data_IF_263227502793
#
_entry.id   IF_263227502793
#
_cell.length_a   1.000
_cell.length_b   1.000
_cell.length_c   1.000
_cell.angle_alpha   90.00
_cell.angle_beta   90.00
_cell.angle_gamma   90.00
#
_symmetry.space_group_name_H-M   'P 1'
#
loop_
_entity.id
_entity.type
_entity.pdbx_description
1 polymer ?
#
# COMPACT_ATOMS: atom_id res chain seq x y z
N UNK A 1 5.99 8.93 -50.56
CA UNK A 1 6.22 7.41 -51.03
C UNK A 1 7.70 7.71 -51.49
N UNK A 2 8.82 7.02 -51.53
CA UNK A 2 10.14 6.89 -51.60
C UNK A 2 10.83 7.74 -50.65
N UNK A 3 11.03 6.78 -50.08
CA UNK A 3 12.97 6.51 -49.24
C UNK A 3 13.20 5.51 -48.72
N UNK A 4 12.07 4.54 -48.33
CA UNK A 4 12.34 2.79 -48.31
C UNK A 4 12.50 2.22 -49.12
N UNK A 5 12.53 2.49 -51.09
CA UNK A 5 12.69 1.85 -52.26
C UNK A 5 14.29 1.62 -52.37
N UNK A 6 15.12 3.09 -51.80
CA UNK A 6 16.52 3.35 -52.64
C UNK A 6 17.51 2.64 -51.43
N UNK A 7 17.07 1.49 -50.49
CA UNK A 7 17.91 0.94 -49.31
C UNK A 7 17.81 -0.51 -50.00
N UNK A 8 16.83 -0.86 -50.60
CA UNK A 8 16.78 -2.23 -50.54
C UNK A 8 17.30 -2.43 -51.84
N UNK A 9 17.75 -1.88 -53.06
CA UNK A 9 18.96 -1.93 -54.09
C UNK A 9 20.24 -1.79 -54.06
N UNK A 10 20.26 -0.94 -53.09
CA UNK A 10 21.85 -1.15 -52.66
C UNK A 10 22.03 -2.66 -51.91
N UNK A 11 21.40 -3.36 -51.22
CA UNK A 11 21.37 -4.59 -50.83
C UNK A 11 21.39 -5.95 -52.00
N UNK A 12 21.12 -5.67 -52.77
CA UNK A 12 20.95 -6.71 -54.19
C UNK A 12 22.46 -6.53 -54.91
N UNK A 13 23.09 -5.36 -55.11
CA UNK A 13 24.22 -4.96 -55.72
C UNK A 13 25.88 -5.62 -55.41
N UNK A 14 25.29 -6.57 -54.00
CA UNK A 14 26.76 -6.62 -53.26
C UNK A 14 27.19 -8.09 -53.27
N UNK A 15 26.50 -8.91 -54.29
CA UNK A 15 26.69 -10.31 -54.39
C UNK A 15 27.68 -11.05 -54.62
N UNK A 16 28.87 -10.61 -54.79
CA UNK A 16 29.85 -11.65 -55.34
C UNK A 16 31.34 -10.94 -54.16
N UNK A 17 31.20 -10.88 -53.01
CA UNK A 17 31.91 -10.26 -51.87
C UNK A 17 31.80 -11.67 -50.72
N UNK A 18 31.20 -12.18 -50.60
CA UNK A 18 31.11 -13.03 -49.71
C UNK A 18 32.17 -14.28 -49.71
N UNK A 19 33.60 -14.55 -49.63
CA UNK A 19 34.61 -15.54 -49.84
C UNK A 19 34.40 -16.64 -48.63
N UNK A 20 34.57 -17.58 -48.90
CA UNK A 20 34.27 -18.95 -48.15
C UNK A 20 35.20 -18.74 -47.32
N UNK A 21 34.66 -19.58 -45.99
CA UNK A 21 35.61 -20.04 -44.54
C UNK A 21 34.47 -18.89 -43.28
N UNK A 22 33.13 -19.38 -43.74
CA UNK A 22 32.12 -19.03 -42.57
C UNK A 22 32.62 -19.76 -41.13
N UNK A 23 33.88 -19.25 -40.10
CA UNK A 23 33.31 -19.22 -38.82
C UNK A 23 32.15 -19.04 -38.39
N UNK A 24 31.28 -19.63 -37.50
CA UNK A 24 29.79 -18.98 -37.49
C UNK A 24 29.79 -17.94 -36.42
N UNK A 25 28.89 -16.82 -36.67
CA UNK A 25 29.31 -15.76 -35.71
C UNK A 25 29.56 -16.25 -34.40
N UNK A 26 30.39 -15.39 -33.98
CA UNK A 26 30.56 -15.45 -32.33
C UNK A 26 29.45 -15.14 -31.45
N UNK A 27 29.13 -15.49 -29.96
CA UNK A 27 28.18 -15.90 -29.76
C UNK A 27 27.95 -14.07 -28.87
N UNK A 28 28.96 -13.48 -28.73
CA UNK A 28 29.13 -12.17 -28.57
C UNK A 28 28.69 -10.96 -29.52
N UNK A 29 28.52 -11.88 -31.09
CA UNK A 29 28.15 -10.73 -32.07
C UNK A 29 26.77 -11.00 -32.49
N UNK A 30 26.63 -12.35 -31.99
CA UNK A 30 24.99 -12.40 -31.42
C UNK A 30 24.07 -11.72 -30.86
N UNK A 31 24.70 -11.93 -29.25
CA UNK A 31 23.93 -10.99 -28.52
C UNK A 31 24.19 -9.85 -28.63
N UNK A 32 25.19 -9.03 -29.18
CA UNK A 32 25.32 -7.38 -29.76
C UNK A 32 24.33 -7.16 -30.55
N UNK A 33 23.78 -7.72 -31.68
CA UNK A 33 22.74 -7.65 -32.74
C UNK A 33 21.19 -7.93 -32.15
N UNK A 34 21.05 -9.13 -31.43
CA UNK A 34 19.91 -9.41 -30.27
C UNK A 34 20.01 -8.31 -29.48
N UNK A 35 20.81 -7.06 -28.84
CA UNK A 35 20.77 -6.20 -27.87
C UNK A 35 19.74 -4.97 -28.86
N UNK A 36 20.87 -4.75 -30.10
CA UNK A 36 20.05 -3.43 -30.60
C UNK A 36 18.90 -3.73 -31.20
N UNK A 37 18.07 -5.21 -31.66
CA UNK A 37 17.15 -5.03 -32.28
C UNK A 37 16.05 -4.72 -31.29
N UNK A 38 16.46 -5.78 -30.06
CA UNK A 38 15.55 -5.49 -29.08
C UNK A 38 15.64 -3.88 -27.56
N UNK A 39 16.91 -3.19 -28.30
CA UNK A 39 16.26 -2.02 -28.01
C UNK A 39 15.53 -0.84 -28.95
N UNK A 40 15.86 -1.02 -30.51
CA UNK A 40 14.80 -0.42 -31.40
C UNK A 40 13.59 -0.72 -31.03
N UNK A 41 13.31 -2.25 -31.00
CA UNK A 41 11.93 -2.46 -30.71
C UNK A 41 11.20 -2.29 -29.41
N UNK A 42 11.86 -1.90 -28.00
CA UNK A 42 11.88 -1.30 -27.12
C UNK A 42 11.11 -0.24 -27.04
N UNK A 43 12.29 0.59 -27.99
CA UNK A 43 11.89 1.97 -28.60
C UNK A 43 10.58 2.78 -29.23
N UNK A 44 10.22 1.82 -30.27
CA UNK A 44 9.19 1.37 -30.95
C UNK A 44 8.23 1.41 -30.50
N UNK A 45 8.02 0.56 -29.53
CA UNK A 45 7.09 0.50 -28.73
C UNK A 45 6.44 1.47 -27.96
N UNK A 46 7.48 1.97 -27.41
CA UNK A 46 7.25 3.29 -25.92
C UNK A 46 6.64 4.42 -26.68
N UNK A 47 7.37 4.54 -28.32
CA UNK A 47 7.01 5.71 -29.05
C UNK A 47 5.25 5.36 -29.57
N UNK A 48 4.91 4.41 -29.83
CA UNK A 48 3.79 4.29 -30.44
C UNK A 48 2.68 4.22 -29.13
N UNK A 49 2.87 3.72 -28.11
CA UNK A 49 2.42 3.91 -26.74
C UNK A 49 2.04 5.24 -26.66
N UNK A 50 2.88 6.40 -26.31
CA UNK A 50 3.02 7.62 -26.06
C UNK A 50 2.02 8.39 -27.23
N UNK A 51 2.23 8.23 -28.60
CA UNK A 51 1.45 8.80 -29.80
C UNK A 51 0.34 8.17 -29.37
N UNK A 52 -0.44 7.26 -28.65
CA UNK A 52 -1.60 6.60 -29.07
C UNK A 52 -1.96 7.70 -27.71
N UNK A 53 -1.75 7.60 -26.36
CA UNK A 53 -2.16 8.52 -25.33
C UNK A 53 -2.29 9.85 -25.70
N UNK A 54 -0.85 10.28 -26.58
CA UNK A 54 -1.42 11.84 -27.06
C UNK A 54 -2.59 12.17 -27.93
N UNK A 55 -3.05 10.95 -28.72
CA UNK A 55 -4.12 11.33 -29.45
C UNK A 55 -5.08 11.31 -28.83
N UNK A 56 -5.38 10.26 -27.33
CA UNK A 56 -6.40 10.43 -26.73
C UNK A 56 -6.45 11.32 -25.69
N UNK A 57 -5.43 12.24 -25.42
CA UNK A 57 -5.56 13.22 -24.64
C UNK A 57 -6.42 14.58 -25.11
N UNK A 58 -6.06 14.25 -26.80
CA UNK A 58 -6.35 15.88 -27.29
C UNK A 58 -7.93 15.63 -27.22
N UNK A 59 -8.91 14.65 -26.64
CA UNK A 59 -10.61 14.50 -26.26
C UNK A 59 -10.43 15.13 -25.33
N UNK A 60 -9.47 15.36 -24.35
CA UNK A 60 -9.76 15.85 -22.89
C UNK A 60 -9.02 17.62 -22.82
N UNK A 61 -7.83 18.04 -23.66
CA UNK A 61 -7.50 18.92 -23.79
C UNK A 61 -6.72 19.35 -25.09
N UNK A 62 -6.48 20.49 -25.40
CA UNK A 62 -6.43 21.11 -26.71
C UNK A 62 -4.68 20.05 -27.58
N UNK A 63 -4.09 19.85 -26.22
CA UNK A 63 -2.52 19.29 -26.21
C UNK A 63 -2.31 18.54 -25.11
N UNK A 64 -1.44 17.58 -25.50
CA UNK A 64 -1.01 16.81 -24.52
C UNK A 64 0.05 17.50 -22.96
N UNK A 65 0.50 18.46 -23.80
CA UNK A 65 0.93 19.27 -22.36
C UNK A 65 0.34 20.16 -21.40
N UNK A 66 -1.11 20.49 -21.87
CA UNK A 66 -1.75 20.97 -21.72
C UNK A 66 -3.08 20.55 -20.97
N UNK A 67 -2.99 18.79 -21.01
CA UNK A 67 -3.72 17.98 -20.59
C UNK A 67 -2.68 17.26 -19.41
N UNK A 68 -1.24 17.32 -19.30
CA UNK A 68 -0.33 16.61 -18.45
C UNK A 68 -0.34 17.94 -17.51
N UNK A 69 -0.54 19.16 -17.53
CA UNK A 69 -0.74 20.16 -16.48
C UNK A 69 -1.64 19.97 -15.84
N UNK A 70 -2.63 19.72 -16.21
CA UNK A 70 -4.19 19.38 -15.63
C UNK A 70 -4.01 18.19 -14.99
N UNK A 71 -3.78 17.53 -15.44
CA UNK A 71 -3.44 15.45 -14.40
C UNK A 71 -3.18 16.02 -13.52
N UNK A 72 -1.03 16.53 -13.60
CA UNK A 72 -1.00 16.71 -12.51
C UNK A 72 -1.33 17.84 -11.36
N UNK A 73 -1.93 18.96 -11.64
CA UNK A 73 -2.43 19.65 -10.99
C UNK A 73 -3.96 19.00 -10.25
N UNK A 74 -4.80 18.18 -10.84
CA UNK A 74 -5.83 17.21 -10.27
C UNK A 74 -4.75 16.95 -9.44
N UNK A 75 -3.81 15.49 -9.82
CA UNK A 75 -3.50 14.98 -8.51
C UNK A 75 -2.67 15.57 -7.31
N UNK A 76 -2.18 16.54 -7.76
CA UNK A 76 -1.70 17.06 -6.66
C UNK A 76 -2.59 17.56 -5.64
N UNK A 77 -4.25 18.13 -5.98
CA UNK A 77 -5.28 18.50 -5.23
C UNK A 77 -6.20 16.93 -4.32
N UNK A 78 -5.59 16.07 -5.12
CA UNK A 78 -6.28 14.40 -4.76
C UNK A 78 -5.24 14.69 -3.53
N UNK A 79 -3.95 14.60 -3.79
CA UNK A 79 -3.24 14.50 -2.95
C UNK A 79 -3.04 14.87 -1.48
N UNK A 80 -3.13 16.20 -1.50
CA UNK A 80 -3.54 17.89 -0.28
C UNK A 80 -4.95 17.15 -0.14
N UNK A 81 -5.86 16.83 -0.69
CA UNK A 81 -7.21 16.61 -0.22
C UNK A 81 -7.16 15.38 0.99
N UNK A 82 -6.39 14.46 0.65
CA UNK A 82 -5.93 13.03 1.55
C UNK A 82 -4.76 13.89 2.57
N UNK A 83 -4.66 15.16 3.09
CA UNK A 83 -3.48 15.22 4.18
C UNK A 83 -1.97 15.11 3.52
N UNK A 84 -1.70 15.26 2.48
CA UNK A 84 -0.88 14.88 1.95
C UNK A 84 0.08 16.94 1.57
N UNK A 85 0.99 17.08 2.30
CA UNK A 85 1.51 18.84 2.12
C UNK A 85 1.88 18.93 0.70
N UNK A 86 2.94 17.77 0.53
CA UNK A 86 3.57 17.82 -0.74
C UNK A 86 3.85 16.37 -1.58
N UNK A 87 2.82 16.38 -2.30
CA UNK A 87 2.92 14.56 -3.26
C UNK A 87 4.00 15.09 -4.23
N UNK A 88 5.20 14.38 -4.24
CA UNK A 88 5.64 13.58 -5.53
C UNK A 88 5.27 12.75 -6.14
N UNK A 89 4.39 13.01 -7.43
CA UNK A 89 3.82 12.67 -8.75
C UNK A 89 4.29 12.27 -9.55
N UNK A 90 4.96 10.48 -9.88
CA UNK A 90 5.36 10.31 -10.80
C UNK A 90 4.45 10.25 -11.83
N UNK A 91 4.57 10.14 -13.37
CA UNK A 91 3.66 9.88 -14.37
C UNK A 91 4.07 8.69 -15.33
N UNK A 92 3.07 7.83 -15.05
CA UNK A 92 2.87 6.65 -15.75
C UNK A 92 1.74 6.62 -16.93
N UNK A 93 2.80 6.60 -17.97
CA UNK A 93 1.60 6.06 -19.20
C UNK A 93 0.81 5.43 -19.08
N UNK A 94 0.44 4.02 -18.66
CA UNK A 94 -0.38 3.38 -17.78
C UNK A 94 -1.57 3.98 -17.49
N UNK A 95 -0.97 4.73 -15.98
CA UNK A 95 -1.65 5.37 -15.41
C UNK A 95 -2.20 6.87 -15.86
N UNK A 96 -1.74 7.12 -16.62
CA UNK A 96 -2.60 8.11 -17.96
C UNK A 96 -3.54 7.88 -18.34
N UNK A 97 -3.09 6.95 -19.36
CA UNK A 97 -4.65 6.15 -20.10
C UNK A 97 -5.49 5.86 -19.11
N UNK A 98 -5.53 5.25 -18.05
CA UNK A 98 -6.39 4.34 -17.32
C UNK A 98 -7.61 5.57 -16.86
N UNK A 99 -6.57 7.06 -16.15
CA UNK A 99 -7.15 7.72 -15.86
C UNK A 99 -8.33 8.62 -16.74
N UNK A 100 -7.62 8.68 -18.38
CA UNK A 100 -8.81 9.22 -19.43
C UNK A 100 -9.76 8.63 -19.84
N UNK A 101 -9.73 7.20 -19.61
CA UNK A 101 -10.70 6.32 -20.25
C UNK A 101 -12.03 6.44 -18.62
N UNK A 102 -11.11 6.37 -17.47
CA UNK A 102 -12.15 6.68 -16.62
C UNK A 102 -12.92 8.53 -16.68
N UNK A 103 -12.16 9.65 -16.90
CA UNK A 103 -12.18 10.50 -16.95
C UNK A 103 -13.83 10.98 -18.14
N UNK A 104 -12.95 9.86 -19.35
CA UNK A 104 -14.30 9.99 -20.43
C UNK A 104 -15.58 9.34 -20.24
N UNK A 105 -15.52 8.20 -19.21
CA UNK A 105 -16.92 7.01 -18.82
C UNK A 105 -17.87 8.35 -17.46
N UNK A 106 -16.97 9.32 -16.81
CA UNK A 106 -17.71 9.95 -15.97
C UNK A 106 -18.35 11.23 -16.80
N UNK A 107 -17.78 11.61 -17.71
CA UNK A 107 -18.24 12.67 -18.84
C UNK A 107 -19.44 12.14 -19.86
N UNK A 108 -19.52 10.94 -19.85
CA UNK A 108 -20.43 10.08 -21.07
C UNK A 108 -21.67 9.92 -19.89
N UNK A 109 -21.91 9.53 -18.75
CA UNK A 109 -22.90 9.33 -17.90
C UNK A 109 -23.26 10.57 -17.24
N UNK A 110 -22.37 11.46 -16.93
CA UNK A 110 -22.96 13.44 -16.99
C UNK A 110 -24.23 13.44 -18.35
N UNK A 111 -23.33 13.43 -19.10
CA UNK A 111 -24.13 14.08 -20.42
C UNK A 111 -25.27 12.86 -20.54
N UNK A 112 -25.40 12.24 -19.89
CA UNK A 112 -27.22 11.31 -20.33
C UNK A 112 -27.61 11.80 -19.25
N UNK A 113 -27.81 12.12 -17.93
CA UNK A 113 -28.41 12.43 -16.99
C UNK A 113 -28.36 14.62 -16.68
N UNK A 114 -27.46 14.99 -17.27
CA UNK A 114 -27.79 16.31 -16.90
C UNK A 114 -28.33 17.26 -18.35
N UNK A 115 -28.74 15.99 -19.21
CA UNK A 115 -29.44 16.93 -20.88
C UNK A 115 -30.86 17.10 -20.47
N UNK A 116 -31.19 18.35 -20.16
CA UNK A 116 -30.88 19.53 -21.35
C UNK A 116 -30.14 20.42 -20.78
N UNK A 117 -30.20 20.48 -19.04
CA UNK A 117 -29.51 21.76 -18.21
C UNK A 117 -28.24 21.57 -18.46
N UNK A 118 -27.42 20.79 -18.82
CA UNK A 118 -25.56 20.57 -18.68
C UNK A 118 -25.53 20.59 -16.73
N UNK A 119 -26.37 20.59 -16.17
CA UNK A 119 -25.37 20.72 -14.86
C UNK A 119 -26.51 19.85 -14.07
N UNK A 120 -25.72 18.79 -12.92
CA UNK A 120 -26.80 18.13 -11.90
C UNK A 120 -26.89 18.49 -10.26
N UNK A 121 -27.63 18.46 -9.97
CA UNK A 121 -27.92 18.77 -8.58
C UNK A 121 -27.24 18.31 -7.45
N UNK A 122 -27.12 18.54 -6.50
CA UNK A 122 -26.60 18.07 -5.42
C UNK A 122 -27.12 16.70 -5.01
N UNK A 123 -28.65 16.65 -5.20
CA UNK A 123 -29.51 15.87 -4.33
C UNK A 123 -29.47 14.19 -5.41
N UNK A 124 -29.32 14.99 -7.20
CA UNK A 124 -29.06 13.94 -7.86
C UNK A 124 -27.89 13.16 -7.88
N UNK A 125 -26.97 13.72 -7.30
CA UNK A 125 -25.34 12.96 -7.23
C UNK A 125 -25.28 12.16 -6.37
N UNK A 126 -26.31 11.28 -5.52
CA UNK A 126 -26.08 9.98 -5.37
C UNK A 126 -26.63 9.16 -6.23
N UNK A 127 -27.11 9.55 -7.23
CA UNK A 127 -27.64 8.87 -8.13
C UNK A 127 -27.17 8.38 -9.78
N UNK A 128 -26.43 9.91 -9.52
CA UNK A 128 -25.32 9.77 -10.84
C UNK A 128 -24.19 8.59 -10.24
N UNK A 129 -23.84 8.62 -9.05
CA UNK A 129 -22.76 7.96 -8.82
C UNK A 129 -23.55 6.02 -9.02
N UNK A 130 -24.30 5.72 -8.89
CA UNK A 130 -24.65 4.90 -8.45
C UNK A 130 -25.15 4.13 -10.31
N UNK A 131 -25.13 5.25 -11.46
CA UNK A 131 -25.04 4.85 -13.01
C UNK A 131 -23.62 4.82 -13.04
N UNK A 132 -22.95 5.02 -12.49
CA UNK A 132 -21.35 4.76 -12.75
C UNK A 132 -20.76 3.45 -11.92
N UNK A 133 -21.55 2.59 -11.52
CA UNK A 133 -21.32 1.58 -10.56
C UNK A 133 -19.77 1.92 -9.25
N UNK A 134 -20.51 3.28 -8.48
CA UNK A 134 -20.49 3.82 -7.69
C UNK A 134 -20.93 3.88 -6.11
N UNK A 135 -20.47 3.60 -5.23
CA UNK A 135 -21.62 4.02 -3.86
C UNK A 135 -20.87 4.49 -3.25
N UNK A 136 -20.69 6.18 -3.22
CA UNK A 136 -19.97 6.74 -2.12
C UNK A 136 -21.16 7.00 -0.69
N UNK A 137 -20.97 7.38 0.48
CA UNK A 137 -21.72 7.80 1.47
C UNK A 137 -21.97 9.19 1.64
N UNK A 138 -22.89 9.34 1.86
CA UNK A 138 -23.21 10.98 2.04
C UNK A 138 -21.73 11.85 2.33
N UNK A 139 -21.41 11.59 3.40
CA UNK A 139 -20.21 12.61 4.50
C UNK A 139 -19.10 12.19 2.98
N UNK A 140 -18.77 11.49 2.60
CA UNK A 140 -17.70 11.22 1.55
C UNK A 140 -17.96 12.51 0.15
N UNK A 141 -19.57 12.08 -0.18
CA UNK A 141 -19.47 13.35 -1.55
C UNK A 141 -20.05 14.47 -0.55
N UNK A 142 -20.45 15.30 0.66
CA UNK A 142 -19.98 16.08 1.28
C UNK A 142 -19.35 16.69 1.40
N UNK A 143 -18.03 15.87 2.12
CA UNK A 143 -16.47 16.39 1.79
C UNK A 143 -15.79 16.87 0.41
N UNK A 144 -16.20 15.79 -0.12
CA UNK A 144 -15.40 15.90 -1.79
C UNK A 144 -15.97 17.41 -2.17
N UNK A 145 -17.10 17.57 -2.46
CA UNK A 145 -18.14 18.37 -3.16
C UNK A 145 -17.63 19.73 -2.42
N UNK A 146 -17.60 19.72 -0.90
CA UNK A 146 -16.84 20.70 -0.22
C UNK A 146 -15.36 21.08 -0.81
N UNK A 147 -14.36 20.36 -1.38
CA UNK A 147 -13.25 20.50 -1.62
C UNK A 147 -13.10 20.93 -2.76
N UNK A 148 -14.27 20.00 -3.78
CA UNK A 148 -13.96 20.95 -5.33
C UNK A 148 -14.63 22.69 -5.49
N UNK A 149 -15.45 22.46 -4.82
CA UNK A 149 -16.37 24.36 -5.41
C UNK A 149 -15.89 25.05 -4.02
N UNK A 150 -15.43 24.76 -2.71
CA UNK A 150 -14.68 25.46 -1.94
C UNK A 150 -16.39 26.17 -1.30
N UNK A 151 -17.52 25.53 -1.30
CA UNK A 151 -18.89 25.98 -0.92
C UNK A 151 -19.24 24.94 0.03
N UNK A 152 -20.13 25.48 0.73
CA UNK A 152 -20.58 23.84 1.69
C UNK A 152 -22.10 23.73 0.91
N UNK A 153 -22.08 22.39 0.84
CA UNK A 153 -23.00 21.93 -0.32
C UNK A 153 -25.03 21.84 0.79
N UNK A 154 -24.83 23.04 1.61
CA UNK A 154 -25.99 23.16 2.29
C UNK A 154 -27.40 23.03 1.45
N UNK A 155 -27.51 23.66 0.15
CA UNK A 155 -28.71 23.86 -1.05
C UNK A 155 -28.76 22.26 -1.45
N UNK A 156 -29.37 21.91 -1.34
CA UNK A 156 -29.94 20.76 -2.25
C UNK A 156 -29.86 20.67 -3.65
N UNK A 157 -30.39 21.66 -4.16
CA UNK A 157 -30.31 22.17 -5.18
C UNK A 157 -29.08 22.95 -6.17
N UNK A 158 -28.08 22.70 -5.11
CA UNK A 158 -26.64 22.85 -5.74
C UNK A 158 -26.86 22.39 -6.97
N UNK A 159 -26.34 23.01 -8.27
CA UNK A 159 -25.99 22.81 -9.39
C UNK A 159 -24.38 23.00 -9.32
N UNK A 160 -24.34 21.40 -10.17
CA UNK A 160 -22.50 21.30 -10.42
C UNK A 160 -22.56 21.10 -11.67
N UNK A 161 -21.32 21.46 -11.83
CA UNK A 161 -20.92 21.29 -13.37
C UNK A 161 -20.22 20.16 -13.87
N UNK A 162 -20.11 19.87 -14.76
CA UNK A 162 -18.85 18.33 -15.54
C UNK A 162 -18.06 18.13 -14.66
N UNK A 163 -17.23 18.69 -14.79
CA UNK A 163 -15.66 19.22 -14.26
C UNK A 163 -15.96 18.52 -12.56
N UNK A 164 -16.93 19.77 -11.76
CA UNK A 164 -16.75 19.48 -10.14
C UNK A 164 -17.15 18.03 -10.22
N UNK A 165 -18.09 17.35 -10.92
CA UNK A 165 -19.01 16.21 -11.03
C UNK A 165 -17.50 15.15 -10.72
N UNK A 166 -16.87 15.03 -12.25
CA UNK A 166 -15.74 14.38 -12.22
C UNK A 166 -14.50 14.34 -11.27
N UNK A 167 -14.29 15.93 -11.23
CA UNK A 167 -13.46 15.79 -9.99
C UNK A 167 -13.73 15.59 -8.35
N UNK A 168 -15.22 15.57 -8.00
CA UNK A 168 -15.81 14.50 -6.54
C UNK A 168 -15.49 13.25 -7.05
N UNK A 169 -15.67 12.66 -8.11
CA UNK A 169 -15.73 11.96 -8.32
C UNK A 169 -14.24 11.31 -7.85
N UNK A 170 -13.24 11.90 -8.50
CA UNK A 170 -11.61 11.21 -8.62
C UNK A 170 -11.19 11.87 -7.20
N UNK A 171 -11.90 12.37 -6.09
CA UNK A 171 -11.34 12.52 -4.75
C UNK A 171 -12.13 11.44 -3.86
N UNK A 172 -12.90 11.34 -4.13
CA UNK A 172 -13.42 9.96 -3.64
C UNK A 172 -12.63 8.88 -4.05
N UNK A 173 -12.71 8.50 -5.17
CA UNK A 173 -12.05 7.11 -5.80
C UNK A 173 -11.13 8.06 -6.55
N UNK A 174 -10.21 7.53 -5.49
CA UNK A 174 -8.52 7.98 -5.98
C UNK A 174 -8.18 7.55 -7.06
N UNK A 175 -7.01 8.01 -8.54
CA UNK A 175 -6.42 7.16 -9.39
C UNK A 175 -5.48 6.92 -9.03
N UNK A 176 -4.90 5.94 -9.83
CA UNK A 176 -3.63 5.60 -9.47
C UNK A 176 -2.27 5.95 -9.46
N UNK A 177 -2.16 6.97 -10.16
CA UNK A 177 -1.56 7.53 -10.39
C UNK A 177 -1.31 8.87 -9.00
N UNK A 178 -1.81 9.10 -8.26
CA UNK A 178 -1.73 9.76 -7.48
C UNK A 178 -0.53 9.82 -6.44
N UNK A 179 0.17 7.94 -5.97
CA UNK A 179 1.00 7.81 -5.27
C UNK A 179 0.37 7.56 -4.08
N UNK A 180 -0.73 7.70 -3.63
CA UNK A 180 -1.80 7.24 -3.05
C UNK A 180 -1.82 6.07 -2.42
N UNK A 181 -1.79 5.40 -1.25
CA UNK A 181 -2.32 4.12 -0.80
C UNK A 181 -3.66 3.64 -0.79
N UNK A 182 -4.28 3.07 -2.07
CA UNK A 182 -5.73 3.18 -2.05
C UNK A 182 -6.49 2.47 -0.43
N UNK A 183 -6.03 1.74 -0.08
CA UNK A 183 -6.31 1.23 1.39
C UNK A 183 -6.72 2.07 2.04
N UNK A 184 -5.87 2.83 2.44
CA UNK A 184 -5.44 3.96 3.95
C UNK A 184 -7.11 5.05 3.05
N UNK A 185 -6.67 5.97 2.26
CA UNK A 185 -7.38 6.44 0.98
C UNK A 185 -9.08 6.41 1.39
N UNK A 186 -9.19 5.10 0.97
CA UNK A 186 -10.72 4.95 1.55
C UNK A 186 -11.23 3.81 2.33
N UNK A 187 -11.71 3.73 3.65
CA UNK A 187 -12.01 2.55 4.35
C UNK A 187 -13.67 1.99 4.07
N UNK A 188 -13.26 0.93 4.37
CA UNK A 188 -14.85 0.02 4.37
C UNK A 188 -15.60 0.51 5.45
N UNK A 189 -16.87 0.67 5.01
CA UNK A 189 -17.92 1.14 5.83
C UNK A 189 -19.02 -0.50 6.11
N UNK A 190 -19.35 -0.45 7.10
CA UNK A 190 -20.57 -1.87 7.27
C UNK A 190 -21.32 -1.41 6.23
N UNK A 191 -21.94 -0.75 6.44
CA UNK A 191 -23.09 -0.06 4.61
C UNK A 191 -22.14 -0.52 3.76
N UNK A 192 -20.83 -0.10 3.07
CA UNK A 192 -20.64 0.20 1.93
C UNK A 192 -19.04 -0.77 2.05
N UNK A 193 -19.06 -2.05 2.02
CA UNK A 193 -17.99 -2.85 2.70
C UNK A 193 -17.38 -3.01 1.23
N UNK A 194 -15.67 -3.17 1.14
CA UNK A 194 -14.86 -3.00 0.04
C UNK A 194 -14.02 -4.29 -0.03
N UNK A 195 -14.27 -4.94 -1.07
CA UNK A 195 -13.87 -6.43 -1.45
C UNK A 195 -12.71 -6.45 -1.99
N UNK A 196 -11.50 -6.46 -1.12
CA UNK A 196 -10.06 -6.03 -2.48
C UNK A 196 -10.25 -4.60 -2.72
N UNK A 197 -10.65 -3.88 -2.00
CA UNK A 197 -10.62 -2.27 -2.61
C UNK A 197 -11.45 -2.06 -3.73
N UNK A 198 -12.51 -3.34 -4.48
CA UNK A 198 -13.49 -2.43 -4.95
C UNK A 198 -15.20 -2.60 -4.32
N UNK A 199 -16.13 -1.84 -4.41
CA UNK A 199 -17.46 -2.15 -4.08
C UNK A 199 -17.69 -3.01 -3.73
N UNK A 200 -18.03 -3.58 -2.31
CA UNK A 200 -19.11 -5.31 -2.60
C UNK A 200 -20.87 -5.12 -3.63
N UNK A 201 -20.60 -3.87 -3.48
CA UNK A 201 -21.81 -3.22 -4.11
C UNK A 201 -22.38 -3.86 -5.83
N UNK A 202 -21.35 -3.73 -6.22
CA UNK A 202 -20.73 -4.11 -7.95
C UNK A 202 -20.84 -5.53 -7.96
N UNK A 203 -20.78 -6.51 -6.86
CA UNK A 203 -21.14 -8.50 -7.34
C UNK A 203 -22.18 -8.03 -6.79
N UNK A 204 -23.21 -7.37 -6.34
CA UNK A 204 -24.68 -7.67 -5.47
C UNK A 204 -25.27 -8.15 -6.90
N UNK A 205 -26.04 -9.11 -7.41
CA UNK A 205 -26.70 -9.84 -8.60
C UNK A 205 -25.15 -10.38 -9.83
N UNK A 206 -24.03 -11.01 -9.38
CA UNK A 206 -23.23 -11.55 -10.31
C UNK A 206 -23.55 -13.04 -9.87
N UNK A 207 -23.34 -13.94 -10.72
CA UNK A 207 -23.53 -15.36 -10.71
C UNK A 207 -22.85 -16.26 -9.75
N UNK A 208 -21.34 -15.37 -9.56
CA UNK A 208 -19.72 -15.42 -8.63
C UNK A 208 -20.40 -15.23 -7.38
N UNK A 209 -21.49 -14.52 -6.93
CA UNK A 209 -21.93 -14.61 -5.46
C UNK A 209 -23.42 -14.69 -5.10
N UNK A 210 -23.15 -16.11 -4.32
CA UNK A 210 -25.02 -16.31 -3.80
C UNK A 210 -24.95 -15.66 -2.73
N UNK A 211 -26.54 -15.63 -2.26
CA UNK A 211 -26.93 -15.02 -1.64
C UNK A 211 -26.47 -15.98 -0.10
N UNK A 212 -25.99 -15.71 0.76
CA UNK A 212 -25.61 -16.16 2.05
C UNK A 212 -26.57 -16.83 3.03
N UNK A 213 -26.67 -18.07 2.97
CA UNK A 213 -27.67 -18.76 3.45
C UNK A 213 -27.54 -18.10 5.28
N UNK A 214 -28.53 -17.43 5.76
CA UNK A 214 -28.43 -17.30 7.23
C UNK A 214 -27.97 -18.13 7.66
N UNK A 215 -28.58 -19.46 8.27
CA UNK A 215 -27.98 -20.36 8.80
C UNK A 215 -25.96 -21.15 8.59
N UNK A 216 -25.98 -20.65 7.24
CA UNK A 216 -23.92 -20.50 7.08
C UNK A 216 -23.34 -19.71 7.29
N UNK A 217 -24.00 -18.47 7.25
CA UNK A 217 -23.31 -17.48 8.11
C UNK A 217 -23.61 -17.19 10.00
N UNK A 218 -24.51 -17.65 10.31
CA UNK A 218 -24.68 -17.77 11.49
C UNK A 218 -23.58 -19.21 11.95
N UNK A 219 -23.69 -20.40 11.25
CA UNK A 219 -22.56 -21.65 12.01
C UNK A 219 -21.17 -21.16 11.77
N UNK A 220 -21.05 -19.75 11.29
CA UNK A 220 -19.57 -19.31 10.77
C UNK A 220 -19.61 -18.55 12.12
N UNK A 221 -20.50 -17.28 12.37
CA UNK A 221 -20.02 -16.67 13.50
C UNK A 221 -19.92 -17.44 15.42
N UNK A 222 -20.87 -18.93 15.18
CA UNK A 222 -20.93 -19.12 16.19
C UNK A 222 -19.43 -20.28 16.42
N UNK A 223 -19.04 -20.76 15.00
CA UNK A 223 -17.61 -21.38 14.92
C UNK A 223 -16.51 -20.47 15.29
N UNK A 224 -16.68 -19.21 14.94
CA UNK A 224 -15.51 -17.85 15.12
C UNK A 224 -15.63 -17.77 16.76
N UNK A 225 -16.65 -17.73 17.42
CA UNK A 225 -17.18 -17.08 18.90
C UNK A 225 -16.76 -18.25 19.46
N UNK A 226 -16.70 -19.55 19.29
CA UNK A 226 -16.40 -20.24 20.23
C UNK A 226 -14.77 -20.86 20.23
N UNK A 227 -14.02 -20.32 18.82
CA UNK A 227 -12.69 -20.97 18.99
C UNK A 227 -11.88 -19.67 19.39
N UNK A 228 -12.68 -18.49 19.42
CA UNK A 228 -12.37 -17.13 20.26
C UNK A 228 -12.20 -17.34 22.03
N UNK A 229 -13.39 -17.77 21.98
CA UNK A 229 -13.67 -18.51 23.58
C UNK A 229 -12.51 -19.47 24.34
N UNK A 230 -11.98 -20.59 23.58
CA UNK A 230 -11.25 -21.57 23.26
C UNK A 230 -9.99 -20.79 23.46
N UNK A 231 -9.35 -19.80 22.55
CA UNK A 231 -7.69 -18.77 23.08
C UNK A 231 -8.19 -18.27 24.51
N UNK A 232 -8.88 -17.06 24.52
CA UNK A 232 -9.28 -16.74 25.66
C UNK A 232 -8.69 -17.80 27.10
N UNK A 233 -9.17 -18.84 27.00
CA UNK A 233 -9.54 -20.01 28.09
C UNK A 233 -7.53 -20.55 28.23
N UNK A 234 -7.51 -20.89 27.11
CA UNK A 234 -6.02 -21.27 26.54
C UNK A 234 -4.71 -20.12 27.51
N UNK A 235 -4.97 -19.03 27.00
CA UNK A 235 -4.42 -17.82 26.99
C UNK A 235 -4.33 -18.10 29.33
N UNK A 236 -5.77 -17.88 29.59
CA UNK A 236 -5.20 -17.94 31.46
C UNK A 236 -5.04 -19.28 31.50
N UNK A 237 -4.77 -20.54 31.04
CA UNK A 237 -4.43 -21.50 31.71
C UNK A 237 -2.85 -21.46 31.35
N UNK A 238 -2.24 -20.31 30.71
CA UNK A 238 -0.69 -20.35 30.49
C UNK A 238 -0.73 -19.12 31.55
N UNK A 239 -1.09 -18.47 32.00
CA UNK A 239 -1.42 -17.27 32.61
C UNK A 239 -1.14 -17.81 34.35
N UNK A 240 -1.96 -18.55 34.79
CA UNK A 240 -2.06 -19.40 36.01
C UNK A 240 -0.76 -20.57 36.10
N UNK A 241 -1.00 -21.48 34.74
CA UNK A 241 0.69 -22.06 35.33
C UNK A 241 2.19 -21.15 35.08
N UNK A 242 2.26 -20.02 34.43
CA UNK A 242 3.18 -19.54 34.47
C UNK A 242 3.82 -18.84 35.87
N UNK A 243 2.66 -18.54 36.98
CA UNK A 243 2.42 -18.09 37.71
C UNK A 243 3.13 -19.16 39.08
N UNK A 244 2.54 -20.26 39.15
CA UNK A 244 3.05 -21.60 39.64
C UNK A 244 4.60 -21.74 39.14
N UNK A 245 4.69 -21.78 38.29
CA UNK A 245 6.26 -21.39 37.58
C UNK A 245 7.42 -20.62 38.29
N UNK A 246 6.75 -19.75 38.57
CA UNK A 246 7.66 -18.65 38.88
C UNK A 246 7.73 -18.62 40.51
N UNK A 247 6.63 -19.20 41.47
CA UNK A 247 6.34 -19.28 43.00
C UNK A 247 7.83 -20.30 43.27
N UNK A 248 7.84 -21.28 42.45
CA UNK A 248 8.41 -22.22 42.44
C UNK A 248 9.67 -22.18 42.59
N UNK A 249 10.10 -21.32 41.51
CA UNK A 249 11.44 -20.59 41.81
C UNK A 249 12.07 -19.41 42.35
N UNK A 250 10.89 -19.38 42.75
CA UNK A 250 11.21 -18.07 43.71
C UNK A 250 11.81 -18.51 45.00
N UNK A 251 11.12 -19.58 45.79
CA UNK A 251 11.56 -20.46 47.09
C UNK A 251 12.70 -20.97 46.73
N UNK A 252 12.97 -21.52 45.87
CA UNK A 252 14.36 -22.51 45.67
C UNK A 252 15.57 -21.31 45.83
N UNK A 253 15.38 -20.06 45.44
CA UNK A 253 16.40 -18.89 45.40
C UNK A 253 16.70 -18.50 46.81
N UNK A 254 14.96 -18.13 47.47
CA UNK A 254 15.52 -17.92 48.95
C UNK A 254 16.14 -18.41 49.82
N UNK A 255 16.20 -20.00 49.64
CA UNK A 255 16.54 -21.30 50.47
C UNK A 255 17.95 -21.09 49.83
N UNK A 256 18.53 -21.25 48.80
CA UNK A 256 19.86 -20.98 48.36
C UNK A 256 20.45 -19.68 48.99
N UNK A 257 19.90 -18.53 48.90
CA UNK A 257 20.82 -16.96 49.95
C UNK A 257 20.65 -17.17 51.20
N UNK A 258 19.85 -17.98 52.11
CA UNK A 258 19.84 -18.39 53.42
C UNK A 258 20.99 -19.37 54.08
N UNK A 259 21.43 -20.17 52.94
CA UNK A 259 22.24 -21.14 52.93
C UNK A 259 23.97 -20.20 52.66
N UNK A 260 23.76 -19.57 52.10
CA UNK A 260 25.04 -18.49 51.39
C UNK A 260 25.25 -17.41 52.75
N UNK A 261 24.33 -16.97 53.37
CA UNK A 261 24.13 -16.13 54.55
C UNK A 261 24.56 -17.27 55.84
N UNK A 262 24.64 -18.59 56.09
CA UNK A 262 24.84 -19.37 57.00
C UNK A 262 26.18 -19.60 57.03
N UNK A 263 27.43 -19.72 55.76
CA UNK A 263 28.31 -19.97 55.55
C UNK A 263 29.06 -19.08 55.77
N UNK A 264 28.79 -17.75 55.00
CA UNK A 264 29.31 -16.54 55.45
C UNK A 264 29.42 -16.55 57.14
N UNK A 265 28.86 -16.29 57.67
CA UNK A 265 28.54 -16.34 59.29
C UNK A 265 29.64 -17.30 59.87
N UNK A 266 30.02 -18.08 59.54
CA UNK A 266 30.69 -19.76 60.18
C UNK A 266 32.12 -18.82 59.22
N UNK A 267 32.30 -18.66 58.17
CA UNK A 267 33.67 -17.53 57.74
C UNK A 267 34.19 -16.26 58.46
N UNK A 268 33.39 -15.64 59.15
CA UNK A 268 33.30 -13.89 59.69
C UNK A 268 33.66 -14.92 61.46
N UNK A 269 33.02 -16.04 61.68
CA UNK A 269 33.63 -16.49 63.16
C UNK A 269 34.89 -17.58 62.86
N UNK A 270 35.40 -17.94 61.92
CA UNK A 270 36.64 -18.35 61.79
C UNK A 270 37.59 -17.07 61.92
N UNK A 271 37.55 -16.32 61.18
CA UNK A 271 38.23 -15.06 61.11
C UNK A 271 38.38 -14.13 62.42
N UNK A 272 37.27 -14.15 62.95
CA UNK A 272 37.72 -13.79 64.54
C UNK A 272 38.67 -14.55 65.59
N UNK A 273 38.15 -15.77 65.17
CA UNK A 273 39.19 -17.06 65.51
C UNK A 273 40.61 -16.93 65.16
N UNK A 274 40.96 -16.73 63.78
CA UNK A 274 42.29 -16.40 63.41
C UNK A 274 43.10 -15.26 64.15
N UNK A 275 42.12 -14.17 64.27
CA UNK A 275 42.52 -12.86 64.92
C UNK A 275 43.20 -13.18 66.00
N UNK A 276 42.46 -13.53 67.07
CA UNK A 276 42.46 -14.27 68.54
C UNK A 276 44.03 -14.95 68.50
N UNK A 277 43.98 -15.86 67.56
CA UNK A 277 45.20 -16.68 67.86
C UNK A 277 46.24 -16.29 67.18
N UNK A 278 46.22 -15.23 66.10
CA UNK A 278 47.25 -13.90 66.07
C UNK A 278 47.80 -12.98 67.07
N UNK A 279 47.01 -12.34 67.25
CA UNK A 279 46.82 -11.71 68.74
C UNK A 279 47.98 -12.69 70.31
N UNK A 280 47.48 -13.29 70.16
CA UNK A 280 48.20 -13.94 70.88
C UNK A 280 49.34 -14.53 70.37
N UNK A 281 49.82 -14.47 69.00
CA UNK A 281 51.07 -14.74 68.82
C UNK A 281 51.67 -13.04 68.66
N UNK A 282 50.92 -12.63 68.68
CA UNK A 282 52.12 -10.63 69.18
C UNK A 282 51.91 -10.51 69.97
N UNK A 283 51.63 -10.85 70.96
CA UNK A 283 51.52 -10.67 72.37
C UNK A 283 52.66 -12.28 72.89
N UNK A 284 53.51 -13.19 72.51
CA UNK A 284 53.94 -14.10 72.66
C UNK A 284 55.48 -12.59 72.62
N UNK A 285 56.35 -12.61 74.37
CA UNK A 285 57.41 -11.80 74.82
C UNK A 285 58.64 -12.50 74.04
N UNK A 286 59.35 -11.43 73.07
CA UNK A 286 60.13 -11.70 72.47
C UNK A 286 61.12 -11.94 73.22
N UNK A 287 61.94 -13.42 72.86
CA UNK A 287 62.98 -13.81 73.71
C UNK A 287 63.91 -12.87 73.54
N UNK A 288 64.09 -12.09 73.95
CA UNK A 288 65.69 -11.92 74.42
C UNK A 288 66.78 -13.09 75.18
N UNK A 289 67.77 -13.08 73.88
CA UNK A 289 68.31 -13.94 74.27
C UNK A 289 68.33 -15.49 74.71
N UNK A 290 68.69 -16.87 73.38
CA UNK A 290 69.03 -16.30 72.18
C UNK A 290 69.11 -14.69 71.75
N UNK A 291 70.33 -14.09 71.17
CA UNK A 291 70.23 -12.87 72.04
C UNK A 291 70.66 -11.79 70.61
#
# INVERSE_FOLDING_TARGET
MSVFTFTLLLILSNKSVFREGRRGTTKAQRKAAAIMIQKHVRGWLARRKFEKIKQKSRVHATSYGGFTKYYSKLMHRVARWHGVKSPTIHIDLKEVDEFMDKKRYFENVFARRAFPRRTIEYQDLGNYFKECDLYPTQREMYNAVLGVTRKTPDNPHMALTEEQVAETAFMIYVPDGSGLDKAKTRQSTWMNPLIDGKEANKFLGSSEYHSATLSKSMQLVFTAHKERMEREEAEKRKAENGSEDKEDGDDENLTEEERKRQQLEEWIKKEREREKIEDEKRNRPIREGNW
#
